data_IF_864941344708
#
_entry.id   IF_864941344708
#
_cell.length_a   1.000
_cell.length_b   1.000
_cell.length_c   1.000
_cell.angle_alpha   90.00
_cell.angle_beta   90.00
_cell.angle_gamma   90.00
#
_symmetry.space_group_name_H-M   'P 1'
#
loop_
_entity.id
_entity.type
_entity.pdbx_description
1 polymer ?
#
# COMPACT_ATOMS: atom_id res chain seq x y z
N UNK A 1 -6.23 -13.08 -3.53
CA UNK A 1 -7.47 -12.15 -3.64
C UNK A 1 -5.96 -10.68 -4.01
N UNK A 2 -6.05 -10.28 -5.14
CA UNK A 2 -5.43 -8.71 -5.56
C UNK A 2 -5.72 -7.94 -5.04
N UNK A 3 -5.07 -6.67 -4.72
CA UNK A 3 -5.28 -5.13 -4.29
C UNK A 3 -6.49 -4.52 -6.07
N UNK A 4 -6.74 -5.53 -6.48
CA UNK A 4 -7.30 -4.91 -7.58
C UNK A 4 -8.69 -5.27 -7.59
N UNK A 5 -9.11 -5.98 -6.63
CA UNK A 5 -10.44 -6.67 -6.17
C UNK A 5 -10.76 -5.74 -5.03
N UNK A 6 -12.49 -4.98 -5.01
CA UNK A 6 -12.78 -3.99 -4.04
C UNK A 6 -12.88 -5.24 -2.58
N UNK A 7 -13.09 -6.36 -2.69
CA UNK A 7 -13.09 -6.54 -1.10
C UNK A 7 -11.42 -7.41 -1.24
N UNK A 8 -10.57 -7.92 -1.89
CA UNK A 8 -9.26 -7.55 -1.41
C UNK A 8 -8.30 -6.63 -1.12
N UNK A 9 -8.97 -5.33 -1.88
CA UNK A 9 -8.42 -4.07 -1.15
C UNK A 9 -8.83 -4.07 -0.20
N UNK A 10 -10.01 -4.04 0.82
CA UNK A 10 -10.35 -3.95 2.08
C UNK A 10 -10.02 -5.05 2.93
N UNK A 11 -9.55 -6.11 2.32
CA UNK A 11 -9.09 -7.21 3.23
C UNK A 11 -7.53 -6.73 3.41
N UNK A 12 -6.62 -6.36 2.34
CA UNK A 12 -5.44 -6.18 2.79
C UNK A 12 -5.35 -4.23 3.68
N UNK A 13 -6.51 -3.97 3.32
CA UNK A 13 -6.25 -2.62 4.40
C UNK A 13 -6.32 -2.64 5.71
N UNK A 14 -7.49 -4.21 6.29
CA UNK A 14 -7.53 -4.20 7.25
C UNK A 14 -6.34 -5.04 8.57
N UNK A 15 -5.38 -5.89 7.59
CA UNK A 15 -4.26 -5.97 8.05
C UNK A 15 -3.46 -5.13 8.06
N UNK A 16 -3.16 -4.67 7.06
CA UNK A 16 -2.34 -2.92 7.20
C UNK A 16 -2.22 -1.92 8.32
N UNK A 17 -3.59 -1.73 8.69
CA UNK A 17 -3.93 -0.90 9.67
C UNK A 17 -3.66 -1.25 11.16
N UNK A 18 -2.90 -2.50 11.35
CA UNK A 18 -2.77 -2.86 12.59
C UNK A 18 -1.23 -2.54 12.87
N UNK A 19 -0.65 -2.85 11.57
CA UNK A 19 0.94 -2.10 11.93
C UNK A 19 0.99 -0.83 11.41
N UNK A 20 0.32 -0.09 11.07
CA UNK A 20 0.55 1.42 11.18
C UNK A 20 0.40 2.09 12.07
N UNK A 21 1.73 3.47 12.65
CA UNK A 21 1.48 4.05 13.58
C UNK A 21 0.42 5.20 13.42
N UNK A 22 1.17 6.14 12.50
CA UNK A 22 0.48 7.31 11.93
C UNK A 22 0.80 7.56 10.90
N UNK A 23 0.42 8.75 10.72
CA UNK A 23 0.72 9.03 8.43
C UNK A 23 0.80 10.47 9.12
N UNK A 24 1.90 10.85 8.28
CA UNK A 24 2.30 12.22 7.98
C UNK A 24 1.83 12.83 6.52
N UNK A 25 0.89 13.91 6.15
CA UNK A 25 1.25 14.10 4.82
C UNK A 25 2.10 15.34 4.73
N UNK A 26 2.56 15.47 3.22
CA UNK A 26 3.23 15.66 2.74
C UNK A 26 3.10 16.62 1.48
N UNK A 27 1.79 16.20 0.34
CA UNK A 27 1.52 16.93 -0.82
C UNK A 27 -0.30 16.44 -0.97
N UNK A 28 -0.46 17.51 -1.67
CA UNK A 28 -2.22 16.96 -1.74
C UNK A 28 -2.38 17.82 -2.97
N UNK A 29 -3.03 17.59 -4.04
CA UNK A 29 -3.42 18.03 -5.27
C UNK A 29 -4.60 17.49 -5.40
N UNK A 30 -5.89 18.87 -6.09
CA UNK A 30 -7.07 19.00 -6.04
C UNK A 30 -7.47 19.10 -7.21
N UNK A 31 -8.42 18.05 -7.57
CA UNK A 31 -9.28 18.86 -8.76
C UNK A 31 -10.56 18.41 -9.44
N UNK A 32 -11.25 19.04 -9.92
CA UNK A 32 -12.74 18.58 -9.85
C UNK A 32 -13.28 17.31 -9.67
N UNK A 33 -12.39 16.39 -10.10
CA UNK A 33 -13.10 14.87 -9.92
C UNK A 33 -12.09 14.28 -9.23
N UNK A 34 -11.09 14.63 -9.00
CA UNK A 34 -9.91 13.68 -9.04
C UNK A 34 -9.09 14.55 -7.51
N UNK A 35 -8.25 13.81 -7.20
CA UNK A 35 -7.26 13.92 -6.18
C UNK A 35 -5.50 13.41 -6.12
N UNK A 36 -5.06 13.88 -5.65
CA UNK A 36 -3.43 13.24 -5.58
C UNK A 36 -3.11 13.56 -3.92
N UNK A 37 -2.69 12.27 -3.38
CA UNK A 37 -2.45 12.77 -1.58
C UNK A 37 -0.62 11.82 -2.56
N UNK A 38 0.25 12.66 -1.44
CA UNK A 38 1.21 12.13 -1.22
C UNK A 38 1.61 12.18 0.71
N UNK A 39 1.61 10.97 1.09
CA UNK A 39 1.71 10.52 2.39
C UNK A 39 3.07 9.95 2.87
N UNK A 40 3.37 9.77 3.99
CA UNK A 40 4.38 9.17 4.63
C UNK A 40 3.26 7.97 5.61
N UNK A 41 3.67 6.80 5.65
CA UNK A 41 2.69 5.77 6.56
C UNK A 41 3.89 5.27 7.29
N UNK A 42 3.69 5.66 8.69
CA UNK A 42 4.33 5.03 9.52
C UNK A 42 4.17 3.56 10.11
N UNK A 43 4.85 3.15 10.37
CA UNK A 43 4.85 1.54 10.99
C UNK A 43 5.30 0.93 11.94
N UNK A 44 5.12 0.23 12.72
CA UNK A 44 5.49 -0.89 13.93
C UNK A 44 6.12 -1.91 13.25
N UNK A 45 6.73 -1.65 11.93
CA UNK A 45 7.74 -2.95 11.17
C UNK A 45 8.94 -2.70 11.19
N UNK A 46 9.96 -3.77 10.54
CA UNK A 46 11.32 -3.22 10.05
C UNK A 46 11.61 -2.56 8.75
N UNK A 47 9.78 -2.22 8.13
CA UNK A 47 10.25 -1.19 6.96
C UNK A 47 10.36 0.31 7.61
N UNK A 48 9.89 0.36 8.79
CA UNK A 48 9.65 1.84 9.38
C UNK A 48 8.43 3.13 8.69
N UNK A 49 9.08 3.52 7.19
CA UNK A 49 8.32 4.62 6.91
C UNK A 49 7.93 3.78 5.23
N UNK A 50 6.65 3.60 4.83
CA UNK A 50 6.23 3.64 3.15
C UNK A 50 6.19 5.34 2.96
N UNK A 51 6.89 5.73 2.44
CA UNK A 51 6.08 6.80 1.48
C UNK A 51 4.95 6.15 0.07
N UNK A 52 3.99 6.83 0.16
CA UNK A 52 2.85 6.48 -0.76
C UNK A 52 2.47 7.63 -1.44
N UNK A 53 2.12 7.88 -2.85
CA UNK A 53 1.43 8.47 -3.77
C UNK A 53 -0.11 7.48 -3.80
N UNK A 54 -1.01 8.19 -4.00
CA UNK A 54 -2.55 7.77 -3.81
C UNK A 54 -3.08 8.76 -4.90
N UNK A 55 -4.14 8.22 -5.80
CA UNK A 55 -4.80 8.98 -7.03
C UNK A 55 -5.99 8.40 -6.67
N UNK A 56 -6.83 9.39 -6.50
CA UNK A 56 -8.27 8.92 -6.33
C UNK A 56 -9.39 9.70 -7.78
N UNK A 57 -10.31 8.78 -7.94
CA UNK A 57 -11.29 9.12 -8.84
C UNK A 57 -12.40 9.98 -8.32
N UNK A 58 -13.36 10.57 -8.39
CA UNK A 58 -14.65 10.89 -7.88
C UNK A 58 -15.64 11.03 -8.73
N UNK A 59 -16.70 11.00 -7.92
CA UNK A 59 -17.87 11.19 -8.20
C UNK A 59 -18.70 11.99 -7.59
N UNK A 60 -20.16 11.98 -7.42
CA UNK A 60 -21.23 12.84 -6.54
C UNK A 60 -21.37 11.86 -5.35
N UNK A 61 -21.23 10.32 -5.52
CA UNK A 61 -21.34 9.98 -4.75
C UNK A 61 -20.09 9.22 -3.43
N UNK A 62 -18.94 9.33 -4.19
CA UNK A 62 -17.26 9.74 -2.73
C UNK A 62 -16.51 8.81 -4.08
N UNK A 63 -15.20 7.78 -3.66
CA UNK A 63 -14.59 7.56 -4.43
C UNK A 63 -15.13 6.56 -5.25
N UNK A 64 -14.94 6.69 -6.57
CA UNK A 64 -14.87 5.67 -7.97
C UNK A 64 -13.99 4.59 -8.24
N UNK A 65 -12.67 5.06 -8.04
CA UNK A 65 -11.30 4.22 -8.05
C UNK A 65 -9.97 5.09 -7.22
N UNK A 66 -9.08 4.05 -6.80
CA UNK A 66 -8.05 4.65 -6.12
C UNK A 66 -6.59 3.95 -6.84
N UNK A 67 -5.84 4.62 -7.22
CA UNK A 67 -4.76 3.93 -7.48
C UNK A 67 -3.51 4.77 -6.64
N UNK A 68 -2.78 3.35 -5.91
CA UNK A 68 -1.95 3.17 -5.07
C UNK A 68 -0.74 2.95 -5.70
N UNK A 69 0.31 3.81 -5.41
CA UNK A 69 1.43 3.72 -5.75
C UNK A 69 2.62 3.52 -4.35
N UNK A 70 3.69 2.43 -3.97
CA UNK A 70 4.36 2.55 -3.24
C UNK A 70 5.60 2.27 -3.53
N UNK A 71 7.00 1.73 -2.97
CA UNK A 71 7.81 0.89 -2.99
C UNK A 71 7.60 -0.19 -2.23
N UNK A 72 7.28 -1.17 -2.83
CA UNK A 72 7.08 -2.31 -2.02
C UNK A 72 8.65 -3.19 -2.06
N UNK A 73 9.47 -2.83 -2.13
CA UNK A 73 10.98 -3.21 -2.33
C UNK A 73 11.25 -4.01 -0.74
N UNK A 74 10.76 -3.01 0.74
CA UNK A 74 10.82 -3.22 1.98
C UNK A 74 10.21 -4.48 2.45
N UNK A 75 9.04 -4.57 1.67
CA UNK A 75 8.29 -5.12 2.42
C UNK A 75 8.43 -7.13 1.88
N UNK A 76 9.39 -6.71 0.97
CA UNK A 76 9.10 -8.44 0.27
C UNK A 76 9.79 -9.41 1.15
N UNK A 77 11.12 -9.40 1.97
CA UNK A 77 10.89 -10.15 3.34
C UNK A 77 10.20 -10.52 4.26
N UNK A 78 9.14 -9.65 4.64
CA UNK A 78 7.74 -9.89 5.49
C UNK A 78 6.73 -10.68 4.61
N UNK A 79 6.64 -10.33 3.21
CA UNK A 79 5.74 -11.20 2.31
C UNK A 79 6.17 -12.62 2.38
N UNK A 80 7.41 -13.11 2.38
CA UNK A 80 7.71 -14.12 2.13
C UNK A 80 7.76 -15.22 3.02
N UNK A 81 7.82 -14.14 4.47
CA UNK A 81 7.44 -15.27 6.21
C UNK A 81 5.93 -15.51 5.99
N UNK A 82 5.19 -14.51 5.88
CA UNK A 82 3.54 -14.19 5.49
C UNK A 82 3.17 -15.58 4.15
N UNK A 83 3.80 -15.90 3.19
CA UNK A 83 3.53 -16.47 2.20
C UNK A 83 4.72 -17.11 1.75
N UNK A 84 4.83 -18.59 2.53
CA UNK A 84 6.32 -19.14 2.21
C UNK A 84 6.42 -20.00 0.33
N UNK A 85 5.26 -19.76 -0.19
CA UNK A 85 5.36 -20.41 -1.67
C UNK A 85 5.37 -19.26 -2.17
N UNK A 86 5.72 -18.01 -1.94
CA UNK A 86 6.32 -16.83 -3.16
C UNK A 86 8.19 -16.71 -2.59
N UNK A 87 8.72 -17.28 -2.14
CA UNK A 87 9.98 -17.27 -1.70
C UNK A 87 10.44 -16.95 -2.95
N UNK A 88 11.65 -16.37 -3.09
CA UNK A 88 12.71 -16.44 -4.81
C UNK A 88 13.58 -18.14 -4.28
N UNK A 89 13.07 -18.72 -5.28
CA UNK A 89 14.12 -19.98 -5.56
C UNK A 89 15.54 -19.58 -5.09
N UNK A 90 15.61 -20.60 -3.81
CA UNK A 90 17.18 -20.52 -3.44
C UNK A 90 18.12 -20.47 -4.66
N UNK A 91 19.20 -19.74 -4.85
CA UNK A 91 19.86 -20.38 -5.91
C UNK A 91 21.25 -21.26 -5.56
N UNK A 92 21.36 -22.65 -6.66
CA UNK A 92 21.82 -23.36 -6.29
C UNK A 92 23.61 -22.83 -5.68
N UNK A 93 24.01 -23.31 -4.47
CA UNK A 93 25.18 -23.50 -4.43
C UNK A 93 26.18 -24.10 -5.30
N UNK A 94 26.94 -23.11 -5.85
CA UNK A 94 28.33 -23.55 -6.99
C UNK A 94 29.64 -24.55 -6.19
#
# INVERSE_FOLDING_TARGET
>A
MSSDDPAGHLAGLAGFLRVVTGVDMISELYGEREATLVYDVHTATPVGTQRTAEHFRLDDTGITSITLIFDGTPWQPMLAVMNPSNAPAAKPAS
#
